data_IF_436930370441
#
_entry.id   IF_436930370441
#
_cell.length_a   1.000
_cell.length_b   1.000
_cell.length_c   1.000
_cell.angle_alpha   90.00
_cell.angle_beta   90.00
_cell.angle_gamma   90.00
#
_symmetry.space_group_name_H-M   'P 1'
#
loop_
_entity.id
_entity.type
_entity.pdbx_description
1 polymer ?
#
# COMPACT_ATOMS: atom_id res chain seq x y z
N UNK A 1 3.11 -11.66 15.30
CA UNK A 1 2.35 -11.36 14.00
C UNK A 1 2.51 -12.95 12.77
N UNK A 2 0.72 -13.67 12.61
CA UNK A 2 0.81 -14.76 11.78
C UNK A 2 -0.12 -14.16 10.98
N UNK A 3 0.78 -14.63 9.27
CA UNK A 3 0.18 -14.69 8.09
C UNK A 3 -0.13 -16.20 7.16
N UNK A 4 -0.86 -15.83 7.14
CA UNK A 4 -1.44 -17.20 5.64
C UNK A 4 -1.39 -16.56 4.50
N UNK A 5 -1.38 -17.03 3.79
CA UNK A 5 -1.65 -16.24 2.23
C UNK A 5 -1.56 -17.72 1.43
N UNK A 6 -2.29 -17.47 0.44
CA UNK A 6 -2.87 -18.18 -0.77
C UNK A 6 -2.18 -17.76 -2.20
N UNK A 7 -1.31 -18.39 -3.18
CA UNK A 7 -1.72 -17.61 -4.59
C UNK A 7 -2.07 -18.19 -5.48
N UNK A 8 -2.84 -18.02 -6.15
CA UNK A 8 -3.30 -18.18 -7.33
C UNK A 8 -2.85 -17.88 -8.53
N UNK A 9 -2.97 -18.34 -9.96
CA UNK A 9 -2.65 -17.92 -11.38
C UNK A 9 -4.29 -18.18 -11.88
N UNK A 10 -4.87 -16.84 -12.62
CA UNK A 10 -5.36 -17.35 -13.92
C UNK A 10 -5.47 -16.18 -15.30
N UNK A 11 -5.69 -17.16 -16.28
CA UNK A 11 -5.67 -16.39 -17.25
C UNK A 11 -6.67 -15.94 -17.60
N UNK A 12 -6.06 -14.43 -18.29
CA UNK A 12 -7.38 -13.96 -18.84
C UNK A 12 -7.21 -13.01 -20.08
N UNK A 13 -7.39 -13.88 -21.08
CA UNK A 13 -6.99 -13.73 -22.80
C UNK A 13 -5.23 -14.35 -22.84
N UNK A 14 -4.33 -13.24 -23.25
CA UNK A 14 -3.13 -13.84 -23.51
C UNK A 14 -2.37 -13.25 -22.02
N UNK A 15 -2.92 -12.81 -21.12
CA UNK A 15 -2.48 -12.35 -20.29
C UNK A 15 -2.53 -13.54 -18.78
N UNK A 16 -1.12 -13.36 -17.91
CA UNK A 16 -1.49 -14.41 -16.92
C UNK A 16 -1.45 -13.33 -15.90
N UNK A 17 -2.23 -13.96 -15.20
CA UNK A 17 -3.25 -12.87 -13.79
C UNK A 17 -2.58 -13.84 -12.43
N UNK A 18 -2.13 -13.24 -11.72
CA UNK A 18 -1.66 -14.01 -10.69
C UNK A 18 -2.50 -13.13 -9.77
N UNK A 19 -2.76 -13.97 -8.29
CA UNK A 19 -3.70 -13.04 -7.23
C UNK A 19 -3.03 -13.68 -5.88
N UNK A 20 -3.27 -12.92 -4.97
CA UNK A 20 -3.50 -13.69 -3.95
C UNK A 20 -4.28 -13.27 -2.65
N UNK A 21 -4.04 -13.84 -1.91
CA UNK A 21 -5.55 -13.67 -0.38
C UNK A 21 -3.78 -14.10 1.16
N UNK A 22 -4.51 -13.03 1.93
CA UNK A 22 -3.53 -13.14 2.78
C UNK A 22 -4.71 -12.78 4.31
N UNK A 23 -4.75 -13.67 5.14
CA UNK A 23 -4.98 -13.53 6.52
C UNK A 23 -3.78 -13.16 7.46
N UNK A 24 -4.26 -12.29 8.25
CA UNK A 24 -3.42 -11.11 9.42
C UNK A 24 -3.98 -11.54 10.47
N UNK A 25 -3.79 -11.85 11.75
CA UNK A 25 -3.51 -12.23 13.17
C UNK A 25 -2.60 -11.46 13.39
N UNK A 26 -2.83 -10.51 14.38
CA UNK A 26 -2.00 -10.21 15.63
C UNK A 26 -2.36 -10.64 16.89
N UNK A 27 -1.67 -11.06 17.54
CA UNK A 27 -2.02 -11.68 19.10
C UNK A 27 -1.03 -10.51 20.27
N UNK A 28 -1.98 -9.98 20.98
CA UNK A 28 -1.29 -8.75 22.26
C UNK A 28 -0.02 -9.56 22.83
N UNK A 29 1.00 -8.91 22.54
CA UNK A 29 1.90 -8.80 22.78
C UNK A 29 2.79 -8.90 24.52
N UNK A 30 2.04 -7.76 25.19
CA UNK A 30 2.30 -6.67 26.24
C UNK A 30 0.70 -6.35 26.59
N UNK A 31 0.30 -7.04 27.48
CA UNK A 31 -0.99 -5.52 28.47
C UNK A 31 -0.98 -5.05 28.87
N UNK A 32 0.61 -4.67 29.37
CA UNK A 32 0.82 -3.64 30.22
C UNK A 32 2.27 -2.48 29.65
N UNK A 33 1.92 -2.66 28.36
CA UNK A 33 2.65 -0.97 27.85
C UNK A 33 2.30 -0.74 26.48
N UNK A 34 1.46 0.26 27.18
CA UNK A 34 0.42 1.17 26.44
C UNK A 34 0.93 2.04 25.38
N UNK A 35 2.83 2.15 25.32
CA UNK A 35 3.29 2.51 24.07
C UNK A 35 3.92 1.90 23.28
N UNK A 36 3.92 1.12 23.22
CA UNK A 36 4.36 -0.24 22.64
C UNK A 36 3.37 -1.00 21.93
N UNK A 37 2.60 -1.75 21.94
CA UNK A 37 1.21 -2.35 21.70
C UNK A 37 0.32 -2.17 22.54
N UNK A 38 -0.81 -2.36 21.34
CA UNK A 38 -2.15 -1.76 21.67
C UNK A 38 -2.97 -2.67 22.76
N UNK A 39 -1.72 -4.34 23.30
CA UNK A 39 -2.85 -5.16 24.36
C UNK A 39 -4.18 -5.91 23.67
N UNK A 40 -4.41 -5.48 22.47
CA UNK A 40 -5.61 -5.67 21.70
C UNK A 40 -5.25 -7.05 20.29
N UNK A 41 -5.86 -7.89 19.88
CA UNK A 41 -6.19 -9.10 18.79
C UNK A 41 -6.67 -7.94 17.51
N UNK A 42 -5.34 -7.79 16.87
CA UNK A 42 -5.73 -7.82 15.31
C UNK A 42 -6.22 -8.46 14.06
N UNK A 43 -7.64 -7.99 13.87
CA UNK A 43 -7.56 -9.08 12.39
C UNK A 43 -7.81 -8.37 10.81
N UNK A 44 -6.65 -9.03 9.77
CA UNK A 44 -7.02 -8.31 8.31
C UNK A 44 -7.30 -9.77 7.55
N UNK A 45 -7.87 -9.21 6.73
CA UNK A 45 -7.60 -9.85 5.17
C UNK A 45 -7.14 -8.73 4.12
N UNK A 46 -6.56 -9.83 3.38
CA UNK A 46 -5.97 -8.92 2.15
C UNK A 46 -6.08 -9.06 0.88
N UNK A 47 -6.05 -8.58 -0.20
CA UNK A 47 -6.00 -9.33 -1.18
C UNK A 47 -5.46 -8.47 -2.41
N UNK A 48 -4.49 -9.27 -3.70
CA UNK A 48 -3.90 -8.31 -4.12
C UNK A 48 -3.69 -9.24 -5.38
N UNK A 49 -4.08 -8.46 -6.62
CA UNK A 49 -3.83 -9.18 -7.89
C UNK A 49 -3.15 -8.35 -8.92
N UNK A 50 -2.15 -9.39 -9.96
CA UNK A 50 -1.22 -8.58 -10.49
C UNK A 50 -1.21 -9.16 -11.93
N UNK A 51 -0.92 -8.48 -12.89
CA UNK A 51 -0.82 -8.67 -14.65
C UNK A 51 -0.75 -7.83 -15.09
N UNK A 52 -0.09 -8.57 -16.46
CA UNK A 52 0.33 -7.85 -17.36
C UNK A 52 -0.43 -7.69 -18.73
N UNK A 53 -0.16 -6.97 -20.12
CA UNK A 53 -0.58 -7.27 -21.09
C UNK A 53 -0.30 -6.04 -22.14
N UNK A 54 -0.68 -6.50 -23.21
CA UNK A 54 -0.23 -5.46 -24.32
C UNK A 54 -1.88 -4.07 -24.23
N UNK A 55 -0.79 -2.99 -24.45
CA UNK A 55 -2.06 -1.94 -24.95
C UNK A 55 -0.94 -0.62 -25.41
N UNK A 56 -1.82 -0.64 -26.65
CA UNK A 56 -0.52 0.32 -27.86
C UNK A 56 0.28 0.14 -27.98
N UNK A 57 0.65 -1.10 -28.16
CA UNK A 57 1.90 -1.89 -28.89
C UNK A 57 3.09 -1.55 -27.35
N UNK A 58 2.89 -1.23 -26.23
CA UNK A 58 3.32 -1.60 -24.90
C UNK A 58 3.07 -2.30 -23.87
N UNK A 59 3.82 -3.11 -23.48
CA UNK A 59 4.13 -3.94 -22.01
C UNK A 59 3.62 -3.19 -21.08
N UNK A 60 2.26 -3.29 -20.51
CA UNK A 60 1.78 -2.88 -19.66
C UNK A 60 1.75 -3.74 -18.61
N UNK A 61 2.29 -3.31 -16.89
CA UNK A 61 2.17 -4.26 -15.96
C UNK A 61 1.05 -3.23 -14.81
N UNK A 62 0.33 -4.31 -14.41
CA UNK A 62 -0.63 -3.67 -13.31
C UNK A 62 -0.74 -4.22 -11.75
N UNK A 63 -1.10 -3.47 -11.15
CA UNK A 63 -1.24 -4.31 -10.02
C UNK A 63 -2.79 -3.28 -8.60
N UNK A 64 -3.23 -4.34 -8.40
CA UNK A 64 -4.42 -4.26 -7.18
C UNK A 64 -4.31 -4.55 -5.88
N UNK A 65 -4.27 -3.69 -5.06
CA UNK A 65 -4.60 -4.35 -3.96
C UNK A 65 -5.75 -3.89 -2.54
N UNK A 66 -6.54 -4.26 -2.08
CA UNK A 66 -7.48 -4.19 -1.12
C UNK A 66 -7.19 -4.80 0.55
N UNK A 67 -7.08 -4.24 1.19
CA UNK A 67 -7.39 -4.47 2.58
C UNK A 67 -8.27 -4.33 3.20
N UNK A 68 -8.78 -5.42 4.73
CA UNK A 68 -9.82 -4.88 5.63
C UNK A 68 -9.02 -5.03 6.76
N UNK A 69 -8.85 -4.31 7.80
CA UNK A 69 -8.34 -4.81 9.41
C UNK A 69 -9.66 -4.41 10.25
N UNK A 70 -9.87 -5.39 10.99
CA UNK A 70 -10.78 -4.96 12.14
C UNK A 70 -9.09 -5.32 13.57
N UNK A 71 -9.64 -3.68 14.27
CA UNK A 71 -8.04 -3.61 15.25
C UNK A 71 -8.96 -3.81 16.28
N UNK A 72 -8.52 -4.16 17.48
CA UNK A 72 -8.82 -4.33 19.18
C UNK A 72 -9.09 -2.77 19.77
N UNK A 73 -10.06 -2.62 20.08
CA UNK A 73 -10.45 -1.08 20.79
C UNK A 73 -9.50 -0.97 21.86
N UNK A 74 -8.57 0.20 21.98
CA UNK A 74 -7.81 0.79 22.47
C UNK A 74 -8.30 1.65 23.87
N UNK A 75 -8.37 0.93 25.32
CA UNK A 75 -9.23 1.83 25.58
C UNK A 75 -8.38 3.50 26.60
N UNK A 76 -7.26 3.52 26.08
CA UNK A 76 -6.55 4.53 26.75
C UNK A 76 -6.08 5.57 25.95
N UNK A 77 -6.93 5.62 24.50
CA UNK A 77 -6.56 6.99 23.40
C UNK A 77 -7.67 8.02 23.60
N UNK A 78 -7.21 9.19 23.86
CA UNK A 78 -7.90 10.42 23.86
C UNK A 78 -8.71 10.60 22.86
N UNK A 79 -8.43 9.92 21.33
CA UNK A 79 -9.01 9.80 19.91
C UNK A 79 -9.83 7.92 20.22
N UNK A 80 -11.47 8.11 19.49
CA UNK A 80 -11.78 7.29 19.40
C UNK A 80 -11.19 6.57 18.18
N UNK A 81 -10.80 5.51 17.86
CA UNK A 81 -10.37 4.72 17.04
C UNK A 81 -11.39 3.88 16.40
N UNK A 82 -11.38 3.64 14.83
CA UNK A 82 -12.20 3.04 13.77
C UNK A 82 -11.92 1.53 14.10
N UNK A 83 -12.72 0.96 14.43
CA UNK A 83 -12.17 -0.56 14.55
C UNK A 83 -12.19 -0.89 13.59
N UNK A 84 -12.93 -0.61 12.22
CA UNK A 84 -12.35 -1.30 11.16
C UNK A 84 -12.28 -0.37 10.18
N UNK A 85 -10.94 -0.50 9.42
CA UNK A 85 -10.24 0.15 8.04
C UNK A 85 -9.96 -0.71 7.04
N UNK A 86 -10.32 0.12 6.20
CA UNK A 86 -10.20 -0.11 4.88
C UNK A 86 -8.88 0.36 4.26
N UNK A 87 -7.91 -0.29 3.14
CA UNK A 87 -6.84 0.33 2.93
C UNK A 87 -6.44 -0.50 1.12
N UNK A 88 -6.66 0.20 0.17
CA UNK A 88 -6.51 -0.19 -1.16
C UNK A 88 -5.38 0.66 -1.99
N UNK A 89 -5.38 -0.31 -3.13
CA UNK A 89 -4.36 0.37 -4.26
C UNK A 89 -4.11 -0.18 -5.10
N UNK A 90 -4.24 0.55 -6.53
CA UNK A 90 -3.92 0.02 -7.99
C UNK A 90 -2.17 0.75 -8.11
N UNK A 91 -2.12 0.39 -9.41
CA UNK A 91 -0.62 0.89 -10.30
C UNK A 91 -0.99 -0.09 -11.44
N UNK A 92 -0.10 0.88 -12.19
CA UNK A 92 0.38 0.25 -13.16
C UNK A 92 1.61 1.08 -14.07
N UNK A 93 2.70 0.27 -14.45
CA UNK A 93 3.41 0.51 -15.31
C UNK A 93 4.07 -0.21 -16.62
N UNK A 94 4.62 0.63 -17.11
CA UNK A 94 4.95 0.59 -18.59
C UNK A 94 6.79 0.92 -18.63
N UNK A 95 6.92 -0.16 -19.94
CA UNK A 95 8.63 0.20 -20.16
C UNK A 95 8.77 1.19 -21.31
N UNK A 96 9.61 1.73 -21.33
CA UNK A 96 9.55 2.95 -22.73
C UNK A 96 10.42 1.97 -23.58
N UNK A 97 11.66 1.49 -23.18
CA UNK A 97 12.53 1.10 -24.16
C UNK A 97 13.39 -0.13 -22.55
N UNK A 98 14.08 -0.93 -22.87
CA UNK A 98 15.11 -1.78 -21.73
C UNK A 98 15.43 -1.11 -20.41
N UNK A 99 15.55 0.22 -20.13
CA UNK A 99 15.89 0.70 -19.55
C UNK A 99 15.36 1.61 -18.61
N UNK A 100 14.08 2.20 -19.22
CA UNK A 100 13.10 2.96 -18.61
C UNK A 100 12.07 2.47 -18.46
N UNK A 101 11.51 2.54 -17.39
CA UNK A 101 9.91 2.30 -17.18
C UNK A 101 9.11 3.29 -16.25
N UNK A 102 8.03 3.86 -16.57
CA UNK A 102 7.37 4.79 -15.89
C UNK A 102 6.64 3.83 -14.69
N UNK A 103 6.39 4.31 -13.51
CA UNK A 103 5.10 3.63 -12.71
C UNK A 103 4.27 4.93 -12.20
N UNK A 104 2.61 4.73 -12.18
CA UNK A 104 1.87 5.25 -11.64
C UNK A 104 1.16 4.48 -10.52
N UNK A 105 0.80 5.01 -9.42
CA UNK A 105 0.06 4.52 -8.04
C UNK A 105 -0.59 5.47 -7.69
N UNK A 106 -1.85 4.39 -7.12
CA UNK A 106 -2.20 5.41 -5.72
C UNK A 106 -2.85 4.49 -4.83
N UNK A 107 -2.67 4.73 -3.23
CA UNK A 107 -3.16 4.53 -1.91
C UNK A 107 -4.01 5.16 -2.27
N UNK A 108 -5.24 4.43 -1.33
CA UNK A 108 -6.15 4.81 -0.34
C UNK A 108 -6.15 4.16 0.30
N UNK A 109 -6.97 4.81 1.78
CA UNK A 109 -7.00 4.53 2.92
C UNK A 109 -8.27 5.19 3.93
N UNK A 110 -9.12 4.71 4.37
CA UNK A 110 -9.94 5.13 5.23
C UNK A 110 -9.40 5.41 6.74
N UNK A 111 -10.05 6.56 7.20
CA UNK A 111 -9.62 7.14 8.68
C UNK A 111 -9.31 6.14 9.61
N UNK A 112 -8.85 6.24 10.23
CA UNK A 112 -7.95 5.19 11.57
C UNK A 112 -8.89 5.78 12.96
N UNK A 113 -8.95 6.86 12.68
CA UNK A 113 -9.70 7.94 13.90
C UNK A 113 -10.30 8.62 13.93
N UNK A 114 -11.29 8.63 14.84
CA UNK A 114 -12.30 9.46 14.99
C UNK A 114 -12.52 10.45 16.35
N UNK A 115 -12.50 12.05 16.31
CA UNK A 115 -11.73 12.90 17.20
C UNK A 115 -13.17 13.75 17.38
N UNK A 116 -14.13 13.42 17.99
CA UNK A 116 -15.65 14.08 17.97
C UNK A 116 -14.75 15.47 18.79
N UNK A 117 -15.04 17.09 18.21
CA UNK A 117 -14.58 18.06 19.29
C UNK A 117 -12.83 19.13 19.05
N UNK A 118 -12.24 17.41 18.45
CA UNK A 118 -10.90 18.14 17.66
C UNK A 118 -10.90 18.25 16.28
N UNK A 119 -10.78 19.51 15.55
CA UNK A 119 -10.29 19.44 13.84
C UNK A 119 -8.94 18.83 13.69
N UNK A 120 -8.68 17.31 14.05
CA UNK A 120 -7.39 16.90 13.79
C UNK A 120 -7.61 16.37 11.98
N UNK A 121 -7.61 17.80 11.14
CA UNK A 121 -7.75 17.92 9.54
C UNK A 121 -7.48 16.55 8.92
N UNK A 122 -6.05 15.96 9.21
CA UNK A 122 -5.61 15.19 8.34
C UNK A 122 -6.06 13.55 9.18
N UNK A 123 -6.08 12.99 10.53
CA UNK A 123 -6.11 12.04 10.75
C UNK A 123 -7.83 11.40 10.67
N UNK A 124 -9.08 12.18 10.54
CA UNK A 124 -10.25 11.99 10.28
C UNK A 124 -11.07 11.63 9.19
N UNK A 125 -10.14 12.00 7.89
CA UNK A 125 -10.28 11.67 6.72
C UNK A 125 -9.82 10.76 5.72
N UNK A 126 -10.62 10.02 4.64
CA UNK A 126 -9.83 9.22 3.24
C UNK A 126 -8.09 10.24 3.40
N UNK A 127 -7.44 9.10 3.46
CA UNK A 127 -6.52 9.59 2.68
C UNK A 127 -6.32 8.90 1.20
N UNK A 128 -5.54 9.77 0.05
CA UNK A 128 -5.07 8.89 -1.14
C UNK A 128 -3.92 10.08 -1.91
N UNK A 129 -2.66 8.44 -1.97
CA UNK A 129 -1.25 9.13 -1.98
C UNK A 129 -1.22 8.59 -3.45
N UNK A 130 -1.38 9.79 -4.83
CA UNK A 130 -0.88 9.55 -5.68
C UNK A 130 0.79 9.47 -6.04
N UNK A 131 1.49 8.41 -6.85
CA UNK A 131 2.87 8.14 -6.59
C UNK A 131 3.22 8.01 -8.08
N UNK A 132 3.98 8.83 -8.52
CA UNK A 132 4.47 8.91 -10.12
C UNK A 132 5.96 8.31 -10.11
N UNK A 133 6.55 7.33 -10.11
CA UNK A 133 7.92 7.42 -10.39
C UNK A 133 8.15 6.99 -11.71
N UNK A 134 9.96 7.63 -12.15
CA UNK A 134 10.51 6.56 -13.27
C UNK A 134 11.81 6.19 -12.33
N UNK A 135 11.73 4.42 -13.14
CA UNK A 135 13.15 3.83 -12.77
C UNK A 135 13.90 3.52 -13.91
N UNK A 136 15.12 3.88 -13.93
CA UNK A 136 16.29 3.63 -14.50
C UNK A 136 17.07 2.01 -14.44
N UNK A 137 17.07 1.14 -15.33
CA UNK A 137 17.78 0.10 -14.98
C UNK A 137 19.03 -0.22 -15.83
N UNK A 138 19.98 -0.19 -15.06
CA UNK A 138 21.40 -0.69 -15.12
C UNK A 138 21.29 -2.51 -14.79
N UNK A 139 22.55 -3.00 -15.68
CA UNK A 139 22.71 -4.42 -15.71
C UNK A 139 22.53 -5.34 -14.52
N UNK A 140 22.74 -4.42 -13.21
CA UNK A 140 22.88 -5.06 -11.51
C UNK A 140 21.74 -4.11 -10.73
N UNK A 141 21.70 -3.20 -11.45
CA UNK A 141 21.68 -1.92 -10.53
C UNK A 141 20.37 -1.38 -11.12
N UNK A 142 19.31 -0.57 -10.37
CA UNK A 142 17.83 0.14 -10.39
C UNK A 142 17.95 1.65 -9.52
N UNK A 143 17.78 2.43 -10.58
CA UNK A 143 17.72 4.00 -9.85
C UNK A 143 16.21 4.06 -10.03
N UNK A 144 15.40 4.73 -8.71
CA UNK A 144 14.05 5.50 -9.11
C UNK A 144 14.59 6.60 -8.33
N UNK A 145 13.51 7.31 -8.99
CA UNK A 145 13.02 8.90 -8.85
C UNK A 145 11.45 8.75 -8.85
N UNK A 146 10.61 9.31 -7.98
CA UNK A 146 9.38 9.50 -7.64
C UNK A 146 9.09 10.69 -6.76
N UNK A 147 7.67 10.99 -7.33
CA UNK A 147 7.02 11.95 -6.85
C UNK A 147 5.47 11.34 -6.42
N UNK A 148 5.49 12.22 -5.11
CA UNK A 148 4.13 11.85 -4.32
C UNK A 148 3.50 13.01 -3.96
N UNK A 149 2.05 12.74 -3.87
CA UNK A 149 1.32 13.78 -4.04
C UNK A 149 -0.02 13.27 -2.98
N UNK A 150 -0.90 13.79 -2.26
CA UNK A 150 -1.97 13.54 -1.28
C UNK A 150 -2.86 14.16 -1.89
N UNK A 151 -4.09 13.32 -2.52
CA UNK A 151 -4.96 14.05 -3.19
C UNK A 151 -6.12 14.48 -2.35
N UNK A 152 -6.29 14.02 -0.98
CA UNK A 152 -7.64 14.50 -0.66
C UNK A 152 -7.73 15.07 0.66
N UNK A 153 -5.89 15.73 1.66
CA UNK A 153 -6.02 16.09 2.61
C UNK A 153 -5.55 17.55 2.65
N UNK A 154 -5.89 19.12 2.59
CA UNK A 154 -5.75 20.00 2.29
C UNK A 154 -4.66 20.88 3.44
N UNK A 155 -4.06 19.46 4.00
CA UNK A 155 -3.11 19.94 5.74
C UNK A 155 -1.93 19.04 5.93
N UNK A 156 -1.51 17.92 4.56
CA UNK A 156 -0.40 17.70 4.99
C UNK A 156 0.86 18.34 3.65
N UNK A 157 2.10 17.82 4.37
CA UNK A 157 3.10 18.09 3.15
C UNK A 157 2.39 17.54 1.58
N UNK A 158 2.68 18.46 1.04
CA UNK A 158 1.18 18.60 -0.62
C UNK A 158 2.54 17.57 -1.50
N UNK A 159 3.81 17.42 -1.15
CA UNK A 159 4.24 16.15 -1.95
C UNK A 159 5.63 15.63 -1.09
N UNK A 160 5.86 14.76 -2.21
CA UNK A 160 7.62 14.16 -1.77
C UNK A 160 8.31 13.69 -1.92
N UNK A 161 9.87 14.09 -2.27
CA UNK A 161 10.33 13.27 -3.82
C UNK A 161 11.05 12.25 -3.53
N UNK A 162 11.18 11.32 -3.71
CA UNK A 162 11.14 9.95 -3.14
C UNK A 162 12.65 9.59 -4.32
N UNK A 163 13.91 9.34 -3.62
CA UNK A 163 15.16 8.77 -4.42
C UNK A 163 15.22 7.44 -3.95
N UNK A 164 15.37 6.28 -4.71
CA UNK A 164 15.46 5.00 -4.36
C UNK A 164 17.01 4.46 -5.29
N UNK A 165 17.71 3.38 -4.86
CA UNK A 165 19.23 3.14 -5.07
C UNK A 165 18.66 1.23 -4.77
N UNK A 166 18.64 0.56 -5.86
CA UNK A 166 18.81 -0.61 -5.51
C UNK A 166 19.99 -1.67 -6.31
N UNK A 167 20.84 -2.08 -5.78
CA UNK A 167 21.97 -2.63 -6.03
C UNK A 167 22.14 -4.20 -5.83
N UNK A 168 22.13 -5.22 -7.09
CA UNK A 168 22.64 -6.75 -6.57
C UNK A 168 24.10 -6.70 -6.74
N UNK A 169 24.27 -7.72 -5.75
CA UNK A 169 25.56 -7.29 -5.04
C UNK A 169 25.79 -9.24 -4.80
N UNK A 170 26.98 -9.63 -5.97
CA UNK A 170 26.74 -11.18 -5.65
C UNK A 170 26.92 -12.24 -6.93
N UNK A 171 27.36 -13.01 -7.11
CA UNK A 171 27.61 -14.25 -7.92
C UNK A 171 26.46 -14.60 -8.03
#
# INVERSE_FOLDING_TARGET
>A
MLSLGKQHGAFLGSSEVKWSTRLVYKHPSADDLPTISSGKRDYGISSAAEGSGIWWDRNIQWLINLGLVHAGETEHTIYEQNQTFFSGGGGVSTSFNDDWTLSIQNLIASPRYHAPGLELKGMNQWQSILAVGVFYHLKHQSLMLAFTEDLFTNHSEDFSLIFSWKGQFGK
#
